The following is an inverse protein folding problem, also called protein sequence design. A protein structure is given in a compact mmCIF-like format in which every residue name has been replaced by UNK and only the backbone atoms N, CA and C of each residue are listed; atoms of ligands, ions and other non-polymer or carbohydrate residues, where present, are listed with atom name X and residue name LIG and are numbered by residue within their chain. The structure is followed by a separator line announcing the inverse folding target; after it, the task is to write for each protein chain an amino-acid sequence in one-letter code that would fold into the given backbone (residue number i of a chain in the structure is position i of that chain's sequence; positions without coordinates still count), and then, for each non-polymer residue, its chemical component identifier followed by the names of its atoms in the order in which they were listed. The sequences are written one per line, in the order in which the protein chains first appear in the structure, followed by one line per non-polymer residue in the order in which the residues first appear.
data_IF_545661617069
#
_entry.id   IF_545661617069
#
_cell.length_a   1.000
_cell.length_b   1.000
_cell.length_c   1.000
_cell.angle_alpha   90.00
_cell.angle_beta   90.00
_cell.angle_gamma   90.00
#
_symmetry.space_group_name_H-M   'P 1'
#
loop_
_entity.id
_entity.type
_entity.pdbx_description
1 polymer ?
#
# COMPACT_ATOMS: atom_id res chain seq x y z
N UNK A 1 1.19 -9.10 -19.78
CA UNK A 1 0.55 -8.07 -19.66
C UNK A 1 -0.05 -7.70 -18.13
N UNK A 2 0.49 -7.47 -16.87
CA UNK A 2 0.34 -8.11 -15.88
C UNK A 2 1.66 -7.56 -15.00
N UNK A 3 2.39 -6.43 -15.14
CA UNK A 3 3.02 -5.58 -13.98
C UNK A 3 2.80 -3.96 -13.94
N UNK A 4 1.35 -3.62 -13.15
CA UNK A 4 1.10 -2.25 -13.02
C UNK A 4 0.61 -2.16 -11.65
N UNK A 5 0.13 -2.82 -10.60
CA UNK A 5 -0.15 -2.35 -9.04
C UNK A 5 0.92 -2.50 -8.17
N UNK A 6 1.93 -3.15 -7.92
CA UNK A 6 2.79 -2.71 -6.80
C UNK A 6 3.13 -1.01 -6.55
N UNK A 7 2.49 0.26 -7.17
CA UNK A 7 3.19 1.54 -6.84
C UNK A 7 2.34 2.26 -5.45
N UNK A 8 1.30 1.73 -4.97
CA UNK A 8 0.44 2.56 -4.17
C UNK A 8 0.36 2.71 -2.59
N UNK A 9 1.56 1.39 -2.87
CA UNK A 9 1.96 1.24 -1.30
C UNK A 9 3.07 2.09 -0.57
N UNK A 10 3.64 3.13 -1.23
CA UNK A 10 4.89 3.76 -1.01
C UNK A 10 4.81 4.63 -0.46
N UNK A 11 3.53 5.37 -0.01
CA UNK A 11 3.47 7.01 0.48
C UNK A 11 3.44 6.85 1.71
N UNK A 12 2.95 6.03 2.62
CA UNK A 12 2.89 5.87 4.46
C UNK A 12 3.94 5.81 5.67
N UNK A 13 4.97 6.07 4.94
CA UNK A 13 5.90 6.32 5.82
C UNK A 13 7.17 7.30 6.48
N UNK A 14 6.20 8.74 6.56
CA UNK A 14 7.00 9.78 6.91
C UNK A 14 6.08 10.69 7.79
N UNK A 15 5.83 9.94 9.12
CA UNK A 15 5.18 11.45 10.29
C UNK A 15 5.21 10.76 11.48
N UNK A 16 6.06 11.19 12.33
CA UNK A 16 6.22 11.49 13.71
C UNK A 16 7.10 10.69 14.62
N UNK A 17 8.54 11.03 14.60
CA UNK A 17 9.09 11.09 15.97
C UNK A 17 10.18 12.29 16.27
N UNK A 18 9.43 13.28 16.67
CA UNK A 18 10.68 14.18 17.61
C UNK A 18 10.90 13.63 19.18
N UNK A 19 11.18 13.02 19.46
CA UNK A 19 11.38 12.58 20.84
C UNK A 19 13.17 12.66 20.94
N UNK A 20 13.21 13.71 22.26
CA UNK A 20 14.54 14.27 22.73
C UNK A 20 15.56 13.04 23.83
N UNK A 21 16.38 12.61 23.64
CA UNK A 21 16.96 11.87 24.72
C UNK A 21 17.25 12.42 25.61
N UNK A 22 16.89 12.15 26.88
CA UNK A 22 17.37 12.87 28.59
C UNK A 22 18.67 11.45 29.24
N UNK A 23 19.73 12.19 28.86
CA UNK A 23 20.92 11.37 29.74
C UNK A 23 20.39 10.73 31.03
N UNK A 24 21.12 9.58 31.37
CA UNK A 24 21.26 8.87 32.33
C UNK A 24 21.95 7.59 32.00
N UNK A 25 23.12 7.79 32.48
CA UNK A 25 24.32 6.95 33.04
C UNK A 25 24.14 6.14 34.40
N UNK A 26 24.32 4.71 33.55
CA UNK A 26 24.12 3.55 34.56
C UNK A 26 25.83 3.72 35.53
N UNK A 27 26.32 3.10 36.51
CA UNK A 27 27.38 2.97 37.44
C UNK A 27 28.27 2.10 36.92
N UNK A 28 29.70 2.38 36.89
CA UNK A 28 30.45 1.18 36.62
C UNK A 28 31.00 0.27 37.81
N UNK A 29 30.83 -1.14 37.51
CA UNK A 29 30.96 -1.98 38.37
C UNK A 29 32.73 -2.74 38.21
N UNK A 30 33.14 -2.28 38.36
CA UNK A 30 34.94 -3.13 38.37
C UNK A 30 34.23 -4.46 38.27
N UNK A 31 35.03 -5.58 37.14
CA UNK A 31 34.86 -7.07 37.36
C UNK A 31 36.55 -7.61 36.58
N UNK A 32 37.16 -8.69 37.78
CA UNK A 32 38.41 -8.73 37.80
C UNK A 32 38.91 -9.79 36.67
N UNK A 33 39.49 -9.38 35.70
CA UNK A 33 40.30 -10.07 34.94
C UNK A 33 40.66 -12.52 35.77
N UNK A 34 40.32 -13.12 34.93
CA UNK A 34 40.67 -14.54 35.29
C UNK A 34 40.55 -14.80 33.85
N UNK A 35 41.52 -14.99 34.05
CA UNK A 35 42.42 -15.74 32.18
C UNK A 35 41.63 -17.06 32.23
N UNK A 36 40.85 -17.54 31.82
CA UNK A 36 40.31 -19.14 31.27
C UNK A 36 40.69 -19.60 29.86
N UNK A 37 42.02 -20.60 29.73
CA UNK A 37 42.26 -21.03 28.73
C UNK A 37 41.37 -21.71 27.69
N UNK A 38 41.43 -20.84 26.95
CA UNK A 38 40.78 -21.60 25.35
C UNK A 38 41.14 -22.78 24.73
N UNK A 39 40.66 -23.40 25.32
CA UNK A 39 40.57 -25.07 24.53
C UNK A 39 40.13 -25.06 23.36
N UNK A 40 40.66 -24.67 22.20
CA UNK A 40 40.46 -24.65 20.25
C UNK A 40 39.56 -25.92 19.99
N UNK A 41 38.40 -26.31 20.38
CA UNK A 41 37.67 -27.11 19.61
C UNK A 41 37.69 -27.09 18.29
N UNK A 42 38.52 -27.43 17.27
CA UNK A 42 38.24 -27.60 15.73
C UNK A 42 36.72 -27.79 15.48
N UNK A 43 35.83 -27.38 15.23
CA UNK A 43 34.32 -27.37 14.72
C UNK A 43 34.53 -27.83 13.39
N UNK A 44 34.92 -28.91 13.27
CA UNK A 44 34.56 -29.15 11.92
C UNK A 44 32.95 -28.90 11.37
N UNK A 45 32.45 -28.37 10.80
CA UNK A 45 31.28 -28.07 10.38
C UNK A 45 31.11 -29.10 8.91
N UNK A 46 30.02 -30.02 9.30
CA UNK A 46 29.54 -31.59 8.64
C UNK A 46 28.76 -30.07 6.95
N UNK A 47 29.44 -30.72 6.08
CA UNK A 47 28.53 -30.30 5.01
C UNK A 47 27.35 -30.60 4.40
N UNK A 48 26.27 -30.47 5.07
CA UNK A 48 25.07 -31.21 5.02
C UNK A 48 24.60 -31.50 3.54
N UNK A 49 25.29 -30.48 2.90
CA UNK A 49 24.73 -30.59 1.17
C UNK A 49 25.34 -32.15 0.58
N UNK A 50 26.38 -32.36 1.41
CA UNK A 50 26.53 -34.06 0.57
C UNK A 50 25.79 -35.29 0.74
N UNK A 51 24.82 -35.16 1.66
CA UNK A 51 23.60 -36.37 2.04
C UNK A 51 22.45 -36.03 0.41
N UNK A 52 22.48 -37.57 0.43
CA UNK A 52 21.16 -37.94 -1.01
C UNK A 52 19.72 -38.38 -0.54
N UNK A 53 19.90 -38.79 0.84
CA UNK A 53 18.84 -39.05 1.39
C UNK A 53 18.43 -38.71 3.02
N UNK A 54 17.77 -38.47 3.39
CA UNK A 54 17.32 -38.54 4.72
C UNK A 54 17.37 -39.55 5.94
N UNK A 55 17.69 -40.75 5.78
CA UNK A 55 17.85 -42.05 6.10
C UNK A 55 19.93 -41.68 6.93
N UNK A 56 20.31 -40.74 5.78
CA UNK A 56 21.80 -40.41 6.40
C UNK A 56 21.79 -39.68 7.55
N UNK A 57 21.07 -39.01 7.53
CA UNK A 57 21.10 -37.83 9.07
C UNK A 57 20.69 -38.79 10.60
N UNK A 58 20.78 -40.43 10.39
CA UNK A 58 20.95 -41.19 11.39
C UNK A 58 22.49 -41.00 12.03
N UNK A 59 22.77 -41.15 11.37
CA UNK A 59 24.51 -41.22 11.02
C UNK A 59 25.50 -39.52 11.20
N UNK A 60 24.83 -38.94 11.15
CA UNK A 60 25.41 -37.82 11.45
C UNK A 60 25.57 -37.51 12.86
N UNK A 61 27.04 -37.18 13.83
CA UNK A 61 27.01 -36.90 14.91
C UNK A 61 26.89 -35.51 15.37
N UNK A 62 26.36 -35.85 16.76
CA UNK A 62 26.12 -34.17 17.25
C UNK A 62 24.43 -34.23 17.01
N UNK A 63 23.71 -33.73 18.20
CA UNK A 63 22.36 -33.59 18.25
C UNK A 63 21.98 -32.53 17.43
N UNK A 64 22.41 -31.35 17.12
CA UNK A 64 22.26 -29.82 16.81
C UNK A 64 22.25 -30.33 15.07
N UNK A 65 23.26 -30.66 14.70
CA UNK A 65 23.83 -30.95 13.01
C UNK A 65 22.62 -32.13 13.03
N UNK A 66 22.39 -33.19 13.19
CA UNK A 66 21.35 -34.46 12.90
C UNK A 66 20.16 -33.64 13.01
N UNK A 67 19.51 -33.13 13.58
CA UNK A 67 18.29 -31.94 14.25
C UNK A 67 18.19 -30.56 12.48
N UNK A 68 19.48 -30.54 12.19
CA UNK A 68 19.62 -29.18 10.89
C UNK A 68 19.22 -30.44 9.48
N UNK A 69 20.29 -31.34 9.52
CA UNK A 69 20.06 -32.55 8.15
C UNK A 69 18.74 -33.09 7.90
N UNK A 70 18.00 -33.31 9.31
CA UNK A 70 16.29 -33.79 9.28
C UNK A 70 15.21 -32.61 8.62
N UNK A 71 15.30 -31.61 9.38
CA UNK A 71 14.93 -29.94 8.77
C UNK A 71 15.16 -29.28 7.37
N UNK A 72 16.04 -29.50 7.23
CA UNK A 72 17.02 -29.26 5.40
C UNK A 72 15.67 -30.43 4.59
N UNK A 73 15.78 -32.04 5.17
CA UNK A 73 15.01 -32.67 4.19
C UNK A 73 13.72 -32.56 4.27
N UNK A 74 13.68 -32.19 5.63
CA UNK A 74 11.87 -32.65 5.36
C UNK A 74 11.58 -31.11 4.70
N UNK A 75 12.23 -29.75 4.93
CA UNK A 75 11.39 -28.90 3.99
C UNK A 75 11.44 -29.09 2.29
N UNK A 76 13.01 -29.41 2.25
CA UNK A 76 13.08 -29.67 0.61
C UNK A 76 12.09 -30.50 -0.13
N UNK A 77 11.76 -32.04 0.48
CA UNK A 77 11.14 -32.80 0.17
C UNK A 77 9.46 -32.44 0.77
N UNK A 78 9.27 -31.65 1.05
CA UNK A 78 8.13 -31.66 1.86
C UNK A 78 7.59 -32.89 2.87
N UNK A 79 7.97 -33.37 3.03
CA UNK A 79 8.14 -34.46 4.55
C UNK A 79 8.04 -34.25 5.47
N UNK A 80 6.67 -33.86 6.34
CA UNK A 80 6.60 -33.67 7.45
C UNK A 80 7.34 -35.04 8.29
N UNK A 81 7.06 -36.10 7.90
CA UNK A 81 7.47 -37.13 9.27
C UNK A 81 8.90 -36.97 9.19
N UNK A 82 9.67 -36.04 8.12
CA UNK A 82 11.34 -36.13 8.64
C UNK A 82 11.39 -34.99 9.62
N UNK A 83 10.36 -33.80 10.21
CA UNK A 83 10.27 -33.03 11.08
C UNK A 83 9.92 -33.70 12.35
N UNK A 84 9.17 -34.36 12.34
CA UNK A 84 8.85 -35.75 14.17
C UNK A 84 10.30 -36.14 14.72
N UNK A 85 11.37 -36.36 13.32
CA UNK A 85 12.72 -36.78 13.70
C UNK A 85 13.61 -35.84 14.05
N UNK A 86 13.32 -34.29 14.30
CA UNK A 86 14.07 -32.89 14.67
C UNK A 86 13.73 -33.10 16.25
N UNK A 87 14.98 -32.78 17.11
CA UNK A 87 14.98 -32.83 18.28
C UNK A 87 14.68 -31.50 19.44
N UNK A 88 15.18 -30.69 18.67
CA UNK A 88 15.16 -29.25 19.26
C UNK A 88 13.92 -28.73 18.83
N UNK A 89 13.70 -28.18 20.04
CA UNK A 89 11.57 -27.75 19.82
C UNK A 89 11.56 -26.82 18.62
N UNK A 90 12.86 -25.42 19.08
CA UNK A 90 12.62 -24.40 18.35
C UNK A 90 12.40 -24.69 16.11
N UNK A 91 13.74 -25.96 15.97
CA UNK A 91 14.08 -26.40 14.61
C UNK A 91 12.47 -26.94 14.22
N UNK A 92 12.04 -28.13 15.43
CA UNK A 92 11.27 -29.20 14.86
C UNK A 92 9.83 -28.08 14.57
N UNK A 93 9.69 -26.77 15.18
CA UNK A 93 8.09 -25.61 14.99
C UNK A 93 8.75 -25.03 13.63
N UNK A 94 9.73 -24.41 13.27
CA UNK A 94 10.50 -24.32 12.02
C UNK A 94 10.08 -25.07 10.62
N UNK A 95 10.19 -26.42 11.05
CA UNK A 95 10.68 -27.12 9.89
C UNK A 95 8.95 -27.47 9.61
N UNK A 96 7.87 -27.77 10.65
CA UNK A 96 6.76 -27.99 10.59
C UNK A 96 5.84 -26.77 9.72
N UNK A 97 6.35 -25.48 10.04
CA UNK A 97 6.19 -24.22 9.68
C UNK A 97 6.47 -24.18 7.98
N UNK A 98 7.59 -24.62 7.88
CA UNK A 98 8.33 -24.28 6.78
C UNK A 98 7.28 -25.24 5.49
N UNK A 99 7.41 -26.76 5.54
CA UNK A 99 6.72 -27.57 4.93
C UNK A 99 5.28 -27.42 5.09
N UNK A 100 4.64 -26.33 6.33
CA UNK A 100 3.01 -25.99 6.24
C UNK A 100 2.93 -25.04 5.27
N UNK A 101 3.53 -23.93 4.89
CA UNK A 101 3.89 -23.48 4.01
C UNK A 101 3.99 -23.47 2.53
N UNK A 102 5.10 -24.53 2.28
CA UNK A 102 5.21 -25.40 0.78
C UNK A 102 3.84 -25.99 0.57
N UNK A 103 3.52 -26.37 1.74
CA UNK A 103 2.27 -27.79 0.83
C UNK A 103 0.82 -26.81 1.41
N UNK A 104 0.72 -25.98 1.70
CA UNK A 104 -0.27 -25.44 1.99
C UNK A 104 -1.27 -25.74 3.12
N UNK A 105 -0.81 -26.66 4.30
CA UNK A 105 -1.56 -27.41 5.08
C UNK A 105 -1.14 -27.04 6.17
N UNK A 106 -2.72 -26.71 6.91
CA UNK A 106 -2.53 -25.95 8.09
C UNK A 106 -2.16 -26.76 8.98
N UNK A 107 -2.93 -28.39 9.35
CA UNK A 107 -2.80 -28.88 10.03
C UNK A 107 -1.36 -29.03 10.79
N UNK A 108 -0.64 -28.66 10.18
CA UNK A 108 1.14 -29.49 10.18
C UNK A 108 1.47 -27.81 11.11
N UNK A 109 0.64 -26.79 11.75
CA UNK A 109 0.57 -25.52 12.80
C UNK A 109 0.52 -26.17 14.00
N UNK A 110 -0.27 -27.03 14.20
CA UNK A 110 -0.73 -27.99 15.27
C UNK A 110 0.54 -28.56 16.21
N UNK A 111 1.42 -29.06 15.18
CA UNK A 111 2.51 -29.81 15.70
C UNK A 111 3.39 -29.03 16.08
N UNK A 112 3.28 -27.35 16.03
CA UNK A 112 4.50 -26.45 16.67
C UNK A 112 4.21 -26.64 18.05
N UNK A 113 5.07 -26.43 18.86
CA UNK A 113 5.17 -26.59 20.06
C UNK A 113 4.49 -24.88 21.26
N UNK A 114 5.35 -24.05 20.47
CA UNK A 114 5.12 -22.31 20.73
C UNK A 114 4.05 -22.20 20.30
N UNK A 115 3.36 -21.58 21.46
CA UNK A 115 1.82 -21.20 21.09
C UNK A 115 2.20 -19.60 20.07
N UNK A 116 3.63 -18.75 20.43
CA UNK A 116 3.64 -17.79 19.43
C UNK A 116 4.38 -18.41 18.14
N UNK A 117 4.47 -19.48 18.01
CA UNK A 117 5.16 -19.66 16.78
C UNK A 117 4.18 -20.30 15.89
N UNK A 118 3.09 -20.99 16.46
CA UNK A 118 2.06 -21.72 16.06
C UNK A 118 0.91 -20.63 15.85
N UNK A 119 0.80 -19.69 16.23
CA UNK A 119 0.17 -18.54 15.87
C UNK A 119 0.43 -18.02 14.20
N UNK A 120 1.92 -17.42 14.30
CA UNK A 120 3.00 -17.09 13.45
C UNK A 120 2.44 -17.94 12.33
N UNK A 121 2.38 -19.16 12.65
CA UNK A 121 2.47 -20.39 11.40
C UNK A 121 0.96 -20.35 10.57
N UNK A 122 -0.16 -20.14 11.29
CA UNK A 122 -1.60 -19.88 11.09
C UNK A 122 -1.74 -18.25 10.72
N UNK A 123 -1.20 -17.31 11.09
CA UNK A 123 -1.21 -16.31 10.14
C UNK A 123 -0.56 -15.79 9.01
N UNK A 124 0.47 -16.71 8.32
CA UNK A 124 0.94 -16.82 6.97
C UNK A 124 0.51 -17.81 6.50
N UNK A 125 -0.09 -18.59 6.71
CA UNK A 125 -1.30 -19.85 6.02
C UNK A 125 -2.72 -19.09 5.72
N UNK A 126 -3.29 -18.53 6.91
CA UNK A 126 -4.49 -17.65 6.53
C UNK A 126 -4.21 -16.20 5.52
N UNK A 127 -3.14 -15.79 5.30
CA UNK A 127 -3.01 -14.99 4.38
C UNK A 127 -2.39 -15.40 3.08
N UNK A 128 -1.61 -16.71 2.83
CA UNK A 128 -1.33 -17.27 1.55
C UNK A 128 -2.14 -17.68 0.91
N UNK A 129 -3.38 -18.71 1.89
CA UNK A 129 -4.41 -19.52 1.04
C UNK A 129 -5.71 -18.47 1.11
N UNK A 130 -5.45 -17.02 1.27
CA UNK A 130 -6.31 -16.21 1.63
C UNK A 130 -7.89 -16.32 2.36
N UNK A 131 -7.76 -17.38 3.32
CA UNK A 131 -8.75 -18.07 3.99
C UNK A 131 -8.82 -17.65 5.34
N UNK A 132 -9.89 -17.16 5.72
CA UNK A 132 -10.14 -16.41 6.74
C UNK A 132 -10.56 -17.33 7.87
N UNK A 133 -10.47 -18.56 7.35
CA UNK A 133 -11.09 -19.49 8.66
C UNK A 133 -10.08 -20.12 9.30
N UNK A 134 -8.80 -19.72 8.82
CA UNK A 134 -7.26 -20.12 9.11
C UNK A 134 -7.01 -19.48 10.51
N UNK A 135 -7.51 -18.00 10.04
CA UNK A 135 -7.76 -17.09 11.28
C UNK A 135 -8.32 -17.23 12.57
N UNK A 136 -9.26 -17.95 12.55
CA UNK A 136 -9.80 -18.53 13.73
C UNK A 136 -9.06 -19.33 14.64
N UNK A 137 -7.70 -20.31 13.91
CA UNK A 137 -6.76 -21.01 14.34
C UNK A 137 -6.34 -19.72 15.65
N UNK A 138 -6.05 -18.94 15.24
CA UNK A 138 -4.95 -18.02 15.84
C UNK A 138 -5.60 -17.92 17.37
N UNK A 139 -4.41 -17.93 18.32
CA UNK A 139 -5.14 -17.76 19.65
C UNK A 139 -4.65 -16.15 20.37
N UNK A 140 -3.82 -15.40 20.20
CA UNK A 140 -3.67 -14.17 19.93
C UNK A 140 -3.91 -13.03 19.17
N UNK A 141 -5.38 -12.59 19.79
CA UNK A 141 -6.31 -11.96 18.98
C UNK A 141 -5.48 -10.28 18.04
N UNK A 142 -4.57 -10.11 19.09
CA UNK A 142 -3.61 -8.92 17.74
C UNK A 142 -3.25 -9.57 16.58
N UNK A 143 -2.67 -11.26 16.08
CA UNK A 143 -2.02 -11.59 15.73
C UNK A 143 -3.37 -12.11 14.54
N UNK A 144 -4.93 -12.53 15.17
CA UNK A 144 -5.97 -13.25 14.59
C UNK A 144 -6.37 -11.87 13.84
N UNK A 145 -6.54 -10.65 14.36
CA UNK A 145 -6.69 -9.12 13.95
C UNK A 145 -6.31 -9.35 12.49
N UNK A 146 -4.78 -9.15 12.52
CA UNK A 146 -3.79 -9.01 11.36
C UNK A 146 -3.98 -9.99 10.34
N UNK A 147 -4.54 -11.06 11.02
CA UNK A 147 -4.72 -12.02 9.70
C UNK A 147 -5.90 -12.13 9.16
N UNK A 148 -6.96 -11.03 9.95
CA UNK A 148 -7.94 -10.73 9.13
C UNK A 148 -8.38 -9.77 8.10
N UNK A 149 -7.18 -8.98 8.62
CA UNK A 149 -7.03 -7.85 8.03
C UNK A 149 -6.26 -7.82 6.82
N UNK A 150 -5.19 -8.70 6.66
CA UNK A 150 -4.30 -9.51 5.51
C UNK A 150 -5.77 -10.02 4.40
N UNK A 151 -5.97 -10.86 5.04
CA UNK A 151 -7.18 -11.72 4.10
C UNK A 151 -8.20 -11.13 3.50
N UNK A 152 -8.70 -10.16 4.52
CA UNK A 152 -9.92 -8.65 4.45
C UNK A 152 -9.74 -8.41 2.54
N UNK A 153 -8.31 -7.51 2.79
CA UNK A 153 -7.62 -6.85 1.58
C UNK A 153 -6.84 -7.39 0.94
N UNK A 154 -6.97 -8.94 0.66
CA UNK A 154 -6.46 -9.40 -0.56
C UNK A 154 -7.38 -10.42 -1.03
N UNK A 155 -8.47 -10.29 -0.46
CA UNK A 155 -10.25 -10.90 -0.97
C UNK A 155 -10.30 -9.72 -1.10
N UNK A 156 -10.94 -8.22 -1.19
CA UNK A 156 -11.53 -7.60 -0.86
C UNK A 156 -12.98 -7.73 -0.57
N UNK A 157 -13.11 -8.52 0.73
CA UNK A 157 -14.28 -8.56 1.62
C UNK A 157 -14.68 -8.32 2.49
N UNK A 158 -15.14 -6.83 2.62
CA UNK A 158 -15.53 -6.34 3.88
C UNK A 158 -16.40 -7.24 4.75
N UNK A 159 -16.63 -8.51 4.59
CA UNK A 159 -17.44 -9.07 5.90
C UNK A 159 -16.01 -10.16 6.79
N UNK A 160 -14.90 -9.87 6.18
CA UNK A 160 -13.90 -10.64 7.15
C UNK A 160 -13.39 -8.88 7.60
N UNK A 161 -13.55 -7.75 7.67
CA UNK A 161 -13.31 -7.07 8.40
C UNK A 161 -14.17 -6.68 9.53
N UNK A 162 -15.36 -6.86 9.33
CA UNK A 162 -16.49 -7.45 10.51
C UNK A 162 -15.87 -8.39 11.91
N UNK A 163 -14.91 -8.86 11.50
CA UNK A 163 -13.88 -10.26 12.21
C UNK A 163 -13.22 -9.44 13.40
N UNK A 164 -12.30 -8.21 12.88
CA UNK A 164 -11.50 -7.77 13.64
C UNK A 164 -12.10 -6.98 14.59
N UNK A 165 -11.30 -7.16 16.00
CA UNK A 165 -11.67 -6.50 17.50
C UNK A 165 -11.18 -5.60 17.69
N UNK A 166 -10.24 -5.06 17.08
CA UNK A 166 -9.66 -3.45 17.92
C UNK A 166 -10.36 -2.75 16.27
N UNK A 167 -10.99 -1.65 17.06
CA UNK A 167 -11.41 -0.67 16.23
C UNK A 167 -10.75 -0.25 15.23
N UNK A 168 -9.10 0.59 15.56
CA UNK A 168 -8.37 1.14 14.56
C UNK A 168 -8.40 -0.21 13.34
N UNK A 169 -7.85 -1.66 13.54
CA UNK A 169 -7.30 -2.19 12.75
C UNK A 169 -8.90 -2.66 11.60
N UNK A 170 -9.77 -2.59 12.12
CA UNK A 170 -11.00 -2.52 11.62
C UNK A 170 -11.22 -1.49 10.58
N UNK A 171 -11.34 0.24 11.53
CA UNK A 171 -11.25 1.44 9.98
C UNK A 171 -10.18 0.80 8.90
N UNK A 172 -8.85 0.37 9.70
CA UNK A 172 -8.01 0.47 8.50
C UNK A 172 -8.78 -0.88 7.49
N UNK A 173 -9.14 -1.86 7.70
CA UNK A 173 -9.80 -2.42 7.31
C UNK A 173 -10.65 -2.66 5.92
N UNK A 174 -11.98 -1.30 6.99
CA UNK A 174 -12.46 -0.79 5.84
C UNK A 174 -12.26 -0.01 5.18
N UNK A 175 -11.40 0.93 5.65
CA UNK A 175 -11.07 1.92 4.27
C UNK A 175 -10.07 1.38 3.30
N UNK A 176 -9.46 0.63 3.49
CA UNK A 176 -8.50 -0.56 2.36
C UNK A 176 -9.76 -1.04 1.59
N UNK A 177 -10.14 -2.05 1.99
CA UNK A 177 -11.48 -2.79 1.49
C UNK A 177 -12.30 -1.76 0.27
N UNK A 178 -12.74 -0.51 0.93
CA UNK A 178 -13.43 0.26 0.26
C UNK A 178 -12.74 1.20 -0.91
N UNK A 179 -11.56 1.39 -0.31
CA UNK A 179 -10.63 1.82 -1.95
C UNK A 179 -10.52 0.68 -3.29
N UNK A 180 -10.29 -0.25 -2.93
CA UNK A 180 -9.56 -1.47 -3.66
C UNK A 180 -10.95 -2.06 -4.43
N UNK A 181 -12.70 -1.69 -3.79
CA UNK A 181 -13.88 -2.23 -4.55
C UNK A 181 -14.46 -0.74 -4.77
N UNK A 182 -13.20 0.56 -4.54
CA UNK A 182 -14.12 0.96 -4.90
C UNK A 182 -16.20 1.88 -4.91
N UNK A 183 -16.16 1.45 -3.73
CA UNK A 183 -17.15 1.08 -2.28
C UNK A 183 -18.20 2.22 -1.68
N UNK A 184 -18.33 3.61 -2.06
CA UNK A 184 -18.73 4.34 -1.31
C UNK A 184 -19.50 3.75 0.02
N UNK A 185 -20.17 2.95 -0.34
CA UNK A 185 -20.96 2.74 1.21
C UNK A 185 -20.30 2.13 2.31
N UNK A 186 -18.93 1.57 1.62
CA UNK A 186 -18.19 0.59 2.43
C UNK A 186 -17.45 1.92 3.41
N UNK A 187 -17.25 3.38 3.16
CA UNK A 187 -16.85 4.30 3.65
C UNK A 187 -17.66 4.62 5.16
N UNK A 188 -18.96 4.64 4.95
CA UNK A 188 -19.86 4.67 6.04
C UNK A 188 -19.75 3.88 6.79
N UNK A 189 -18.65 2.35 7.16
CA UNK A 189 -18.67 1.85 7.82
C UNK A 189 -17.46 2.42 9.11
N UNK A 190 -16.72 3.44 8.89
CA UNK A 190 -15.62 4.18 9.41
C UNK A 190 -16.32 5.01 10.30
N UNK A 191 -15.86 5.51 11.62
CA UNK A 191 -16.44 5.67 12.64
C UNK A 191 -15.92 7.37 12.44
N UNK A 192 -13.93 7.26 12.55
CA UNK A 192 -13.70 8.56 11.99
C UNK A 192 -14.26 9.73 11.10
N UNK A 193 -14.88 10.61 11.09
CA UNK A 193 -15.44 11.38 10.32
C UNK A 193 -14.24 12.34 9.13
N UNK A 194 -12.96 12.25 9.80
CA UNK A 194 -11.69 12.81 8.54
C UNK A 194 -11.52 11.47 8.11
N UNK A 195 -11.46 10.44 8.36
CA UNK A 195 -11.39 8.80 7.77
C UNK A 195 -12.22 8.65 6.87
N UNK A 196 -13.71 9.33 6.78
CA UNK A 196 -14.53 8.69 6.49
C UNK A 196 -14.66 10.11 5.22
N UNK A 197 -14.47 10.79 5.59
CA UNK A 197 -14.48 12.09 4.50
C UNK A 197 -13.15 11.92 3.41
N UNK A 198 -12.35 11.35 3.81
CA UNK A 198 -11.05 11.01 3.06
C UNK A 198 -11.38 9.64 2.22
N UNK A 199 -12.24 9.07 2.76
CA UNK A 199 -12.57 7.52 1.79
C UNK A 199 -13.54 8.22 0.49
N UNK A 200 -14.44 8.83 1.34
CA UNK A 200 -15.17 9.49 0.24
C UNK A 200 -14.79 9.80 -0.76
N UNK A 201 -13.81 11.32 -0.32
CA UNK A 201 -12.86 11.82 -1.67
C UNK A 201 -11.79 11.40 -2.40
N UNK A 202 -11.14 10.11 -2.17
CA UNK A 202 -10.42 9.25 -2.69
C UNK A 202 -11.17 8.17 -3.62
N UNK A 203 -12.37 7.90 -3.49
CA UNK A 203 -13.33 7.11 -4.32
C UNK A 203 -14.15 8.05 -5.62
N UNK A 204 -14.46 9.25 -4.89
CA UNK A 204 -14.89 10.06 -5.88
C UNK A 204 -13.93 10.51 -7.25
N UNK A 205 -12.79 10.50 -6.54
CA UNK A 205 -11.74 10.80 -7.38
C UNK A 205 -10.92 9.64 -8.56
N UNK A 206 -11.08 8.43 -7.69
CA UNK A 206 -10.71 7.32 -8.48
C UNK A 206 -12.11 6.65 -9.18
N UNK A 207 -13.60 6.95 -9.15
CA UNK A 207 -14.10 6.49 -10.26
C UNK A 207 -14.85 7.93 -11.01
N UNK A 208 -14.31 9.04 -10.71
CA UNK A 208 -14.86 10.32 -11.56
C UNK A 208 -16.21 11.32 -11.57
N UNK A 209 -16.83 10.37 -10.51
CA UNK A 209 -18.19 10.58 -9.47
C UNK A 209 -18.36 11.41 -8.98
N UNK A 210 -18.55 12.63 -9.87
CA UNK A 210 -18.29 14.08 -9.03
C UNK A 210 -20.26 14.16 -8.04
N UNK A 211 -21.27 12.91 -8.12
CA UNK A 211 -22.26 13.45 -7.38
C UNK A 211 -21.93 12.39 -6.41
N UNK A 212 -20.59 11.78 -5.73
CA UNK A 212 -20.04 11.37 -4.55
C UNK A 212 -19.35 12.56 -3.54
N UNK A 213 -18.79 13.82 -4.53
CA UNK A 213 -18.48 14.74 -3.83
C UNK A 213 -19.33 16.18 -3.09
N UNK A 214 -20.52 15.49 -3.78
CA UNK A 214 -21.61 16.46 -2.94
C UNK A 214 -21.94 15.78 -1.01
N UNK A 215 -21.48 14.77 -0.85
CA UNK A 215 -21.78 13.65 0.07
C UNK A 215 -20.48 14.04 0.97
N UNK A 216 -19.32 15.09 0.86
CA UNK A 216 -18.53 15.84 1.40
C UNK A 216 -18.83 16.96 1.98
N UNK A 217 -17.94 17.25 2.99
CA UNK A 217 -18.30 19.09 3.93
C UNK A 217 -18.03 19.87 2.99
N UNK A 218 -18.30 21.08 2.94
CA UNK A 218 -17.82 22.43 1.94
C UNK A 218 -16.02 22.26 1.48
N UNK A 219 -15.49 22.59 2.10
CA UNK A 219 -13.78 22.61 1.72
C UNK A 219 -13.63 21.08 1.23
N UNK A 220 -13.91 20.06 1.60
CA UNK A 220 -13.74 18.90 0.63
C UNK A 220 -14.23 18.41 -0.71
N UNK A 221 -15.57 19.32 -0.85
CA UNK A 221 -16.19 19.36 -1.82
C UNK A 221 -16.05 19.78 -2.86
N UNK A 222 -15.51 21.63 -2.62
CA UNK A 222 -15.11 21.95 -3.50
C UNK A 222 -13.55 21.24 -4.21
N UNK A 223 -12.76 21.66 -3.79
CA UNK A 223 -11.46 20.24 -3.94
C UNK A 223 -11.87 19.24 -4.91
N UNK A 224 -12.58 18.54 -4.14
CA UNK A 224 -13.26 17.08 -4.85
C UNK A 224 -13.67 17.15 -6.62
N UNK A 225 -14.74 18.40 -6.50
CA UNK A 225 -15.71 18.78 -7.62
C UNK A 225 -14.61 19.51 -8.70
N UNK A 226 -13.34 20.28 -8.39
CA UNK A 226 -12.20 20.73 -9.07
C UNK A 226 -11.68 19.63 -9.88
N UNK A 227 -10.95 19.13 -8.88
CA UNK A 227 -10.31 17.37 -9.35
C UNK A 227 -10.98 16.44 -10.53
N UNK A 228 -12.59 16.42 -10.35
CA UNK A 228 -13.02 15.30 -11.02
C UNK A 228 -13.66 16.19 -12.24
N UNK A 229 -13.90 17.57 -12.12
CA UNK A 229 -14.07 18.30 -13.43
C UNK A 229 -13.00 18.53 -14.31
N UNK A 230 -11.67 18.83 -13.72
CA UNK A 230 -10.42 19.24 -14.69
C UNK A 230 -10.42 17.52 -15.19
N UNK A 231 -10.19 16.31 -14.03
CA UNK A 231 -10.13 14.95 -14.82
C UNK A 231 -10.66 14.61 -16.10
N UNK A 232 -12.36 14.93 -15.58
CA UNK A 232 -13.18 14.69 -16.86
C UNK A 232 -13.26 15.26 -17.81
N UNK A 233 -12.68 16.54 -18.11
CA UNK A 233 -13.16 17.89 -18.96
C UNK A 233 -14.80 18.25 -18.63
N UNK A 234 -15.67 17.89 -17.73
CA UNK A 234 -17.21 18.33 -17.75
C UNK A 234 -16.97 19.25 -16.99
N UNK A 235 -16.99 20.70 -17.85
CA UNK A 235 -17.39 21.73 -17.19
C UNK A 235 -18.28 22.22 -16.29
N UNK A 236 -19.78 21.32 -16.75
CA UNK A 236 -20.92 21.33 -15.83
C UNK A 236 -20.50 21.36 -14.25
N UNK A 237 -19.20 20.41 -14.09
CA UNK A 237 -19.51 20.36 -12.66
C UNK A 237 -18.83 21.55 -11.93
N UNK A 238 -18.16 22.08 -12.61
CA UNK A 238 -17.63 23.92 -12.00
C UNK A 238 -18.81 24.68 -11.44
N UNK A 239 -19.55 24.50 -12.40
CA UNK A 239 -20.96 25.41 -12.04
C UNK A 239 -21.55 25.03 -10.65
N UNK A 240 -20.95 23.69 -9.72
CA UNK A 240 -21.58 23.62 -8.39
C UNK A 240 -20.54 24.39 -7.99
N UNK A 241 -19.67 24.99 -8.12
CA UNK A 241 -18.56 25.85 -6.78
C UNK A 241 -19.00 26.77 -6.69
N UNK A 242 -18.91 27.13 -5.47
CA UNK A 242 -19.56 28.71 -4.65
C UNK A 242 -18.37 29.60 -4.91
N UNK A 243 -16.71 29.47 -4.64
CA UNK A 243 -16.08 30.04 -4.96
C UNK A 243 -14.91 30.28 -6.50
N UNK A 244 -15.93 31.81 -6.79
CA UNK A 244 -15.14 32.42 -8.21
C UNK A 244 -13.84 31.85 -8.32
N UNK A 245 -12.73 32.11 -7.46
CA UNK A 245 -11.49 31.50 -8.13
C UNK A 245 -11.48 29.83 -8.14
N UNK A 246 -11.94 28.87 -7.63
CA UNK A 246 -11.85 27.98 -7.33
C UNK A 246 -12.43 27.50 -8.91
N UNK A 247 -14.06 28.14 -9.08
CA UNK A 247 -14.56 27.71 -10.52
C UNK A 247 -13.80 28.04 -11.87
N UNK A 248 -13.15 29.02 -11.40
CA UNK A 248 -12.02 29.42 -13.15
C UNK A 248 -11.28 28.66 -12.80
N UNK A 249 -10.66 27.90 -11.72
CA UNK A 249 -9.19 27.03 -12.12
C UNK A 249 -9.90 25.73 -12.83
N UNK A 250 -11.26 25.69 -12.07
CA UNK A 250 -11.82 24.16 -12.79
C UNK A 250 -12.38 24.58 -14.58
N UNK A 251 -12.60 25.35 -14.42
CA UNK A 251 -13.35 25.92 -15.92
C UNK A 251 -11.51 25.54 -16.70
N UNK A 252 -11.13 25.94 -16.42
CA UNK A 252 -9.62 25.96 -16.92
C UNK A 252 -8.82 24.64 -17.29
N UNK A 253 -9.07 23.72 -16.18
CA UNK A 253 -8.44 22.36 -16.21
C UNK A 253 -9.36 22.23 -17.23
N UNK A 254 -10.62 21.93 -16.97
CA UNK A 254 -11.61 20.81 -17.97
C UNK A 254 -11.73 21.28 -19.36
N UNK A 255 -11.48 22.62 -19.53
CA UNK A 255 -11.41 23.37 -20.79
C UNK A 255 -10.29 22.57 -21.33
N UNK A 256 -8.57 22.60 -20.57
CA UNK A 256 -7.63 21.59 -21.25
C UNK A 256 -7.57 20.54 -21.15
N UNK A 257 -8.48 19.68 -20.67
CA UNK A 257 -8.35 18.14 -20.37
C UNK A 257 -9.75 17.47 -21.62
N UNK A 258 -10.61 18.56 -21.93
CA UNK A 258 -11.60 18.25 -22.90
C UNK A 258 -11.11 18.81 -24.00
N UNK A 259 -10.00 19.37 -24.16
CA UNK A 259 -9.63 20.47 -25.15
C UNK A 259 -10.96 21.28 -25.99
N UNK A 260 -11.60 21.63 -24.92
CA UNK A 260 -12.95 22.77 -25.35
C UNK A 260 -12.46 24.35 -24.92
N UNK A 261 -12.33 25.09 -26.12
CA UNK A 261 -11.97 26.46 -26.29
C UNK A 261 -12.99 27.65 -25.85
N UNK A 262 -14.23 26.80 -25.83
CA UNK A 262 -15.67 27.91 -25.53
C UNK A 262 -16.10 27.62 -24.05
N UNK A 263 -14.92 26.40 -23.52
CA UNK A 263 -15.07 26.84 -22.01
C UNK A 263 -14.48 27.92 -21.56
N UNK A 264 -13.12 27.99 -22.12
CA UNK A 264 -12.29 29.28 -21.57
C UNK A 264 -13.29 30.50 -21.76
N UNK A 265 -13.84 30.66 -22.79
CA UNK A 265 -14.68 31.94 -22.48
C UNK A 265 -15.63 32.08 -21.16
N UNK A 266 -15.52 31.13 -20.53
CA UNK A 266 -16.46 31.10 -19.35
C UNK A 266 -15.71 31.84 -18.28
N UNK A 267 -14.10 31.79 -18.31
CA UNK A 267 -13.48 32.31 -16.98
C UNK A 267 -13.73 33.60 -16.99
N UNK A 268 -13.58 33.95 -15.96
CA UNK A 268 -13.92 35.13 -15.94
C UNK A 268 -12.14 35.98 -14.99
N UNK A 269 -11.45 35.12 -14.46
CA UNK A 269 -9.79 35.64 -14.15
C UNK A 269 -9.20 35.94 -15.60
N UNK A 270 -8.75 37.49 -15.87
CA UNK A 270 -8.25 37.75 -17.14
C UNK A 270 -6.70 37.16 -17.60
N UNK A 271 -6.05 35.99 -16.08
CA UNK A 271 -4.82 35.92 -16.14
C UNK A 271 -5.41 34.29 -16.18
N UNK A 272 -6.10 33.60 -16.09
CA UNK A 272 -6.56 32.53 -16.02
C UNK A 272 -7.22 32.43 -17.85
N UNK A 273 -8.23 33.28 -18.27
CA UNK A 273 -8.74 32.82 -19.45
C UNK A 273 -7.29 32.89 -21.02
N UNK A 274 -6.25 33.83 -20.51
CA UNK A 274 -5.15 33.84 -21.63
C UNK A 274 -4.46 32.29 -21.55
N UNK A 275 -4.27 31.83 -20.26
CA UNK A 275 -3.49 30.80 -20.36
C UNK A 275 -4.18 29.55 -20.43
N UNK A 276 -5.80 28.97 -20.55
CA UNK A 276 -6.45 28.50 -21.06
C UNK A 276 -6.44 28.27 -22.78
N UNK A 277 -6.35 29.67 -23.57
CA UNK A 277 -6.29 29.62 -24.68
C UNK A 277 -5.12 29.48 -25.28
N UNK A 278 -3.88 29.55 -24.60
CA UNK A 278 -2.86 29.16 -24.79
C UNK A 278 -2.49 27.66 -24.52
N UNK A 279 -2.70 27.42 -23.78
CA UNK A 279 -2.60 25.75 -23.33
C UNK A 279 -2.93 25.12 -24.66
N UNK A 280 -4.51 25.02 -24.90
CA UNK A 280 -4.99 24.62 -25.86
C UNK A 280 -4.40 24.54 -26.93
N UNK A 281 -4.35 25.80 -27.41
CA UNK A 281 -3.79 26.58 -28.70
C UNK A 281 -2.74 25.44 -28.77
N UNK A 282 -1.36 25.20 -27.91
CA UNK A 282 -0.14 24.66 -27.89
C UNK A 282 -0.84 23.01 -28.35
N UNK A 283 -1.72 22.49 -27.32
CA UNK A 283 -2.05 21.01 -27.47
C UNK A 283 -2.50 20.54 -28.32
N UNK A 284 -3.27 21.56 -29.59
CA UNK A 284 -3.86 21.17 -30.63
C UNK A 284 -2.93 21.88 -31.91
N UNK A 285 -2.08 22.63 -31.57
CA UNK A 285 -1.32 22.98 -32.66
C UNK A 285 -1.82 23.79 -33.55
N UNK A 286 -2.69 24.86 -32.77
CA UNK A 286 -3.83 25.60 -33.69
C UNK A 286 -3.12 27.23 -33.41
N UNK A 287 -2.75 27.93 -33.93
CA UNK A 287 -2.73 29.41 -34.15
C UNK A 287 -3.77 29.94 -33.82
N UNK A 288 -4.82 29.60 -34.66
CA UNK A 288 -6.06 30.52 -34.57
C UNK A 288 -6.51 30.59 -33.18
N UNK A 289 -6.19 29.77 -32.09
CA UNK A 289 -6.81 29.76 -31.02
C UNK A 289 -5.74 31.12 -30.10
N UNK A 290 -4.47 31.27 -30.39
CA UNK A 290 -3.69 32.51 -30.10
C UNK A 290 -4.36 33.52 -30.57
N UNK A 291 -5.41 33.82 -31.81
CA UNK A 291 -6.00 35.28 -31.73
C UNK A 291 -6.75 35.74 -30.20
N UNK A 292 -7.24 34.74 -29.47
CA UNK A 292 -8.30 35.12 -28.48
C UNK A 292 -7.35 35.09 -27.09
N UNK A 293 -6.02 35.40 -27.10
CA UNK A 293 -4.91 35.77 -26.21
C UNK A 293 -4.88 37.34 -26.00
N UNK A 294 -5.14 37.99 -24.86
CA UNK A 294 -5.25 39.52 -24.46
C UNK A 294 -3.99 39.90 -24.42
N UNK A 295 -3.14 39.34 -23.63
CA UNK A 295 -1.54 39.62 -22.75
C UNK A 295 -0.64 39.21 -24.56
N UNK A 296 0.00 40.20 -24.35
CA UNK A 296 1.04 40.05 -25.54
C UNK A 296 1.89 39.47 -25.73
N UNK A 297 2.46 39.38 -24.10
CA UNK A 297 3.73 38.06 -24.36
C UNK A 297 3.11 36.73 -24.14
N UNK A 298 2.20 36.37 -23.62
CA UNK A 298 1.47 34.98 -24.05
C UNK A 298 1.11 34.76 -25.48
N UNK A 299 0.23 35.41 -26.36
CA UNK A 299 0.25 35.40 -27.60
C UNK A 299 1.69 35.40 -28.34
N UNK A 300 2.84 36.12 -28.21
CA UNK A 300 3.45 35.95 -28.82
C UNK A 300 4.08 34.54 -28.72
N UNK A 301 4.52 34.19 -27.60
CA UNK A 301 4.58 32.98 -27.35
C UNK A 301 4.18 31.72 -28.16
N UNK A 302 2.77 31.50 -28.14
CA UNK A 302 1.53 30.76 -28.65
C UNK A 302 1.62 31.16 -29.99
N UNK A 303 2.02 31.75 -30.49
CA UNK A 303 2.32 32.16 -32.13
C UNK A 303 3.68 31.30 -32.45
N UNK A 304 4.51 31.60 -31.80
CA UNK A 304 6.17 30.67 -32.22
C UNK A 304 6.40 29.18 -32.02
N UNK A 305 4.75 29.03 -30.61
CA UNK A 305 5.15 27.82 -30.74
C UNK A 305 4.39 26.94 -31.52
N UNK A 306 3.31 28.07 -32.24
CA UNK A 306 2.09 26.74 -33.13
C UNK A 306 2.71 27.29 -34.39
N UNK A 307 4.09 27.82 -35.02
CA UNK A 307 4.65 27.61 -36.61
C UNK A 307 4.21 28.91 -37.02
N UNK A 308 3.46 29.98 -36.46
CA UNK A 308 4.00 31.41 -37.04
C UNK A 308 4.32 32.67 -36.36
N UNK A 309 5.47 32.05 -36.67
CA UNK A 309 6.82 33.43 -36.38
C UNK A 309 6.69 34.60 -36.58
N UNK A 310 5.55 34.82 -38.16
CA UNK A 310 5.32 36.25 -38.90
C UNK A 310 3.93 36.71 -37.62
N UNK A 311 3.16 36.41 -37.08
CA UNK A 311 2.20 36.82 -36.74
C UNK A 311 2.70 37.19 -35.20
N UNK A 312 3.77 36.46 -34.76
CA UNK A 312 4.71 37.03 -33.03
C UNK A 312 5.12 38.15 -33.36
N UNK A 313 5.76 38.18 -34.37
CA UNK A 313 6.77 39.77 -34.64
C UNK A 313 5.30 41.12 -34.51
N UNK A 314 4.04 40.76 -34.81
CA UNK A 314 3.83 41.77 -34.90
C UNK A 314 2.60 42.08 -33.64
N UNK A 315 2.59 40.90 -32.87
CA UNK A 315 2.02 41.45 -31.49
C UNK A 315 2.84 41.62 -30.24
#
# INVERSE_FOLDING_TARGET
MRVAFALILLVFAAGCLNGNPTNSTPPQTNSSSTVIETTTTTSTSIDVSSFTNASSCESVPGKRDRDTCYENFGIESNDSALCEKVMDRIKKGVCFWSVGKATTNPLLCDRIESAYEKDRCYEDLGALMKSPQICDMIQNDDGKDRCYLTTAIENSDPATCRRIKQEATTENCFFAVSLLRKDPNLCDMLIDNATKTSCMFNISIMTLDATLCQKLGVTAQDSCLLEVGGRTGNYTICDILSNESLKNRCLNDAAVAGKNVGTCDKITDPWLIDTCYQTIGLALNNSSICDSIKYPPKKRYCYEQTGEPEKAKRT
#
